data_IF_301414131137
#
_entry.id   IF_301414131137
#
_cell.length_a   1.000
_cell.length_b   1.000
_cell.length_c   1.000
_cell.angle_alpha   90.00
_cell.angle_beta   90.00
_cell.angle_gamma   90.00
#
_symmetry.space_group_name_H-M   'P 1'
#
loop_
_entity.id
_entity.type
_entity.pdbx_description
1 polymer ?
#
# COMPACT_ATOMS: atom_id res chain seq x y z
N UNK A 1 -19.54 7.52 1.43
CA UNK A 1 -18.59 7.57 2.09
C UNK A 1 -17.19 8.81 1.54
N UNK A 2 -16.76 9.54 2.09
CA UNK A 2 -15.47 10.15 1.14
C UNK A 2 -14.64 9.58 1.91
N UNK A 3 -13.86 8.53 1.06
CA UNK A 3 -12.12 8.13 1.62
C UNK A 3 -11.45 9.27 1.48
N UNK A 4 -10.61 9.54 2.37
CA UNK A 4 -10.14 10.52 2.96
C UNK A 4 -8.35 10.04 2.19
N UNK A 5 -7.65 10.85 1.32
CA UNK A 5 -7.08 10.89 0.22
C UNK A 5 -5.85 10.60 1.03
N UNK A 6 -4.99 9.69 1.04
CA UNK A 6 -4.04 9.35 2.53
C UNK A 6 -2.71 9.55 1.67
N UNK A 7 -2.53 9.19 -0.03
CA UNK A 7 -1.06 9.39 -0.67
C UNK A 7 -1.69 9.65 -2.14
N UNK A 8 -0.77 10.77 -2.45
CA UNK A 8 -0.93 11.18 -3.72
C UNK A 8 0.26 11.31 -4.41
N UNK A 9 0.50 11.18 -5.77
CA UNK A 9 1.42 11.08 -6.88
C UNK A 9 0.89 11.85 -8.22
N UNK A 10 1.89 12.22 -9.02
CA UNK A 10 1.61 12.49 -10.65
C UNK A 10 1.67 11.18 -11.40
N UNK A 11 0.84 11.15 -12.43
CA UNK A 11 1.14 9.84 -13.54
C UNK A 11 2.29 9.40 -14.10
N UNK A 12 3.26 8.62 -14.03
CA UNK A 12 4.09 8.26 -14.45
C UNK A 12 5.05 8.37 -13.51
N UNK A 13 5.21 8.90 -12.40
CA UNK A 13 6.05 9.16 -11.22
C UNK A 13 6.69 8.02 -10.80
N UNK A 14 7.83 7.13 -10.15
CA UNK A 14 8.06 6.39 -9.26
C UNK A 14 8.44 7.05 -7.86
N UNK A 15 8.22 8.23 -7.51
CA UNK A 15 8.77 8.72 -6.64
C UNK A 15 7.72 10.37 -6.18
N UNK A 16 6.86 9.86 -4.61
CA UNK A 16 7.98 9.57 -3.81
C UNK A 16 7.09 8.03 -3.55
N UNK A 17 8.04 7.05 -3.23
CA UNK A 17 7.59 5.74 -2.79
C UNK A 17 5.96 5.86 -1.88
N UNK A 18 5.06 4.97 -1.60
CA UNK A 18 4.69 4.63 -0.42
C UNK A 18 5.02 3.96 0.60
N UNK A 19 4.58 4.68 2.06
CA UNK A 19 5.56 4.46 3.10
C UNK A 19 4.38 3.91 4.60
N UNK A 20 4.22 3.57 4.96
CA UNK A 20 3.15 2.78 5.99
C UNK A 20 3.58 2.01 7.00
N UNK A 21 3.06 2.58 7.96
CA UNK A 21 3.15 1.96 9.62
C UNK A 21 2.29 1.13 9.72
N UNK A 22 2.52 -0.77 9.69
CA UNK A 22 0.69 -1.07 9.92
C UNK A 22 0.62 -1.93 11.36
N UNK A 23 -0.31 -0.79 12.10
CA UNK A 23 -1.00 -0.81 13.21
C UNK A 23 -2.09 -1.59 13.69
N UNK A 24 -2.51 -2.12 14.55
CA UNK A 24 -3.47 -3.23 15.19
C UNK A 24 -4.77 -2.07 15.29
N UNK A 25 -5.91 -2.52 15.58
CA UNK A 25 -7.23 -2.26 16.10
C UNK A 25 -6.85 -0.61 17.04
N UNK A 26 -5.90 -1.04 17.64
CA UNK A 26 -5.59 -0.31 19.16
C UNK A 26 -4.65 0.66 18.80
N UNK A 27 -4.14 0.91 17.38
CA UNK A 27 -3.24 1.82 16.89
C UNK A 27 -1.57 1.31 17.27
N UNK A 28 -1.67 -0.01 18.13
CA UNK A 28 -0.49 -0.29 18.30
C UNK A 28 0.46 -0.86 17.06
N UNK A 29 1.55 -0.50 16.93
CA UNK A 29 2.87 -1.50 15.88
C UNK A 29 2.73 -2.70 15.85
N UNK A 30 2.60 -3.33 14.75
CA UNK A 30 2.27 -4.26 14.19
C UNK A 30 3.70 -4.93 14.22
N UNK A 31 4.62 -6.07 14.96
CA UNK A 31 5.74 -7.10 14.64
C UNK A 31 5.95 -7.59 13.54
N UNK A 32 7.03 -7.01 12.72
CA UNK A 32 6.89 -7.74 10.91
C UNK A 32 8.32 -8.86 10.70
N UNK A 33 8.77 -9.13 11.77
CA UNK A 33 10.05 -9.84 12.44
C UNK A 33 9.63 -10.89 11.50
N UNK A 34 10.30 -11.58 10.60
CA UNK A 34 10.37 -13.02 9.53
C UNK A 34 9.30 -12.64 8.84
N UNK A 35 8.22 -11.94 8.74
CA UNK A 35 7.34 -11.79 7.98
C UNK A 35 7.79 -11.65 6.47
N UNK A 36 6.94 -11.68 5.61
CA UNK A 36 6.67 -11.00 4.43
C UNK A 36 5.53 -10.13 3.66
N UNK A 37 5.53 -8.94 2.59
CA UNK A 37 4.68 -8.45 2.80
C UNK A 37 4.38 -8.25 1.50
N UNK A 38 3.43 -8.21 0.58
CA UNK A 38 2.82 -7.86 -0.44
C UNK A 38 1.48 -6.82 -0.52
N UNK A 39 1.88 -6.12 -1.70
CA UNK A 39 0.83 -4.99 -2.11
C UNK A 39 0.07 -4.92 -2.93
N UNK A 40 -1.17 -4.50 -2.97
CA UNK A 40 -2.06 -5.26 -3.90
C UNK A 40 -2.78 -3.42 -3.97
N UNK A 41 -2.89 -3.40 -5.77
CA UNK A 41 -4.08 -2.06 -5.38
C UNK A 41 -4.72 -2.41 -6.39
N UNK A 42 -6.26 -1.92 -6.15
CA UNK A 42 -7.30 -1.66 -7.27
C UNK A 42 -8.44 -0.73 -7.73
N UNK A 43 -8.53 0.04 -9.03
CA UNK A 43 -9.53 0.56 -9.08
C UNK A 43 -10.40 0.93 -7.98
N UNK A 44 -11.16 1.72 -7.53
CA UNK A 44 -12.65 2.17 -7.13
C UNK A 44 -13.87 0.97 -7.49
N UNK A 45 -13.64 0.09 -8.90
CA UNK A 45 -14.37 -0.17 -9.23
C UNK A 45 -14.41 -2.44 -9.72
N UNK A 46 -12.86 -2.27 -8.88
CA UNK A 46 -12.84 -3.39 -7.82
C UNK A 46 -11.77 -3.81 -8.97
N UNK A 47 -11.28 -3.71 -10.58
CA UNK A 47 -9.97 -3.75 -11.37
C UNK A 47 -8.62 -4.24 -10.98
N UNK A 48 -7.99 -5.02 -10.30
CA UNK A 48 -6.81 -5.13 -9.94
C UNK A 48 -5.39 -4.70 -10.90
N UNK A 49 -5.32 -3.75 -10.44
CA UNK A 49 -3.67 -2.96 -10.81
C UNK A 49 -2.41 -3.44 -11.03
N UNK A 50 -2.47 -3.65 -9.78
CA UNK A 50 -1.33 -4.26 -8.97
C UNK A 50 -1.85 -5.28 -8.19
N UNK A 51 -1.35 -6.87 -8.50
CA UNK A 51 -1.56 -7.85 -7.67
C UNK A 51 -0.68 -8.45 -7.09
N UNK A 52 -0.26 -8.20 -5.54
CA UNK A 52 0.43 -9.08 -3.97
C UNK A 52 1.83 -9.17 -4.96
N UNK A 53 2.28 -7.79 -5.41
CA UNK A 53 4.06 -7.49 -5.24
C UNK A 53 4.41 -7.17 -4.65
N UNK A 54 5.58 -7.69 -4.30
CA UNK A 54 6.54 -7.82 -3.12
C UNK A 54 6.81 -6.40 -2.49
N UNK A 55 6.49 -5.64 -0.99
CA UNK A 55 6.50 -4.54 -0.54
C UNK A 55 7.98 -4.96 0.52
N UNK A 56 8.48 -3.82 0.63
CA UNK A 56 10.34 -4.09 1.65
C UNK A 56 9.55 -3.42 2.78
N UNK A 57 10.02 -4.34 4.00
CA UNK A 57 9.58 -3.73 5.16
C UNK A 57 11.17 -3.35 5.58
N UNK A 58 10.65 -1.50 6.13
CA UNK A 58 11.31 -0.78 6.27
C UNK A 58 12.33 -0.67 7.78
N UNK A 59 11.11 -0.80 8.76
CA UNK A 59 11.13 -1.28 10.36
C UNK A 59 10.87 -2.24 10.73
N UNK A 60 11.13 -3.40 10.84
CA UNK A 60 10.18 -4.71 11.11
C UNK A 60 9.73 -4.32 12.72
N UNK A 61 10.30 -3.83 13.76
CA UNK A 61 9.65 -3.51 15.23
C UNK A 61 8.89 -2.81 14.89
N UNK A 62 8.94 -1.69 14.23
CA UNK A 62 8.19 -0.58 14.30
C UNK A 62 6.67 -0.35 12.95
N UNK A 63 6.94 -1.42 12.62
CA UNK A 63 5.77 -2.09 11.44
C UNK A 63 5.75 -1.23 9.98
N UNK A 64 7.32 -0.60 9.67
CA UNK A 64 7.08 -0.21 8.68
C UNK A 64 7.21 -0.33 7.53
N UNK A 65 6.56 -0.47 6.60
CA UNK A 65 6.67 -0.75 4.85
C UNK A 65 7.00 -0.22 3.98
N UNK A 66 7.35 -0.05 2.98
CA UNK A 66 7.77 1.11 2.12
C UNK A 66 7.41 0.01 0.40
N UNK A 67 6.23 0.82 -0.20
CA UNK A 67 6.03 0.15 -1.45
C UNK A 67 6.88 1.35 -2.77
N UNK A 68 7.61 0.81 -3.50
CA UNK A 68 8.47 1.50 -4.31
C UNK A 68 7.65 1.06 -6.07
N UNK A 69 6.96 2.48 -6.35
CA UNK A 69 6.28 1.82 -7.85
C UNK A 69 7.44 1.53 -9.03
N UNK A 70 7.02 0.60 -9.66
CA UNK A 70 7.97 0.29 -10.68
C UNK A 70 7.11 1.40 -11.80
N UNK A 71 7.78 1.08 -13.10
CA UNK A 71 7.35 1.90 -14.28
C UNK A 71 6.50 1.50 -15.14
N UNK A 72 5.53 2.46 -15.16
CA UNK A 72 3.96 1.96 -15.78
C UNK A 72 2.78 1.53 -14.83
N UNK A 73 3.49 1.66 -13.58
CA UNK A 73 2.11 1.46 -12.71
C UNK A 73 1.08 2.50 -11.71
N UNK A 74 2.01 3.79 -12.45
CA UNK A 74 1.28 5.01 -12.04
C UNK A 74 0.94 5.92 -13.14
N UNK A 75 0.77 5.11 -14.42
CA UNK A 75 0.45 6.15 -15.49
C UNK A 75 -1.38 6.38 -15.69
N UNK A 76 -1.95 5.49 -15.23
CA UNK A 76 -3.30 5.78 -15.11
C UNK A 76 -4.07 6.79 -14.01
N UNK A 77 -4.17 8.21 -14.51
CA UNK A 77 -4.74 9.15 -13.00
C UNK A 77 -6.24 8.80 -13.21
N UNK A 78 -6.63 8.34 -11.76
CA UNK A 78 -7.69 8.30 -10.89
C UNK A 78 -7.32 7.70 -9.73
N UNK A 79 -8.64 7.73 -8.74
CA UNK A 79 -8.31 7.54 -7.62
C UNK A 79 -8.87 5.75 -7.22
N UNK A 80 -7.78 5.65 -6.05
CA UNK A 80 -7.55 3.48 -6.02
C UNK A 80 -7.29 3.53 -4.47
N UNK A 81 -7.73 2.21 -4.36
CA UNK A 81 -7.80 1.13 -3.15
C UNK A 81 -6.65 0.42 -3.43
N UNK A 82 -5.70 0.38 -2.09
CA UNK A 82 -4.46 -0.39 -1.48
C UNK A 82 -4.79 -1.13 -0.14
N UNK A 83 -3.91 -1.67 -0.18
CA UNK A 83 -3.90 -2.76 0.90
C UNK A 83 -2.04 -3.58 0.89
N UNK A 84 -1.82 -3.74 2.05
CA UNK A 84 -0.47 -4.46 2.57
C UNK A 84 -1.48 -6.16 2.89
N UNK A 85 -0.25 -6.50 2.04
CA UNK A 85 -0.91 -8.03 2.87
C UNK A 85 0.37 -8.76 3.88
N UNK A 86 0.12 -8.90 4.78
CA UNK A 86 1.39 -9.41 5.44
C UNK A 86 1.55 -11.02 5.51
N UNK A 87 2.40 -11.80 5.59
CA UNK A 87 2.23 -13.51 6.13
C UNK A 87 3.43 -13.80 7.09
N UNK A 88 3.22 -14.25 8.23
CA UNK A 88 4.25 -13.92 9.39
C UNK A 88 4.19 -15.65 9.42
N UNK A 89 5.63 -15.57 10.24
CA UNK A 89 6.32 -16.80 10.22
C UNK A 89 5.52 -18.18 10.61
N UNK A 90 4.36 -18.14 11.62
CA UNK A 90 3.10 -19.03 11.56
C UNK A 90 2.46 -19.73 10.40
N UNK A 91 2.33 -18.46 9.68
CA UNK A 91 1.73 -18.65 7.99
C UNK A 91 -0.15 -18.42 8.47
N UNK A 92 -0.04 -17.46 9.33
CA UNK A 92 -1.42 -16.28 9.65
C UNK A 92 -1.39 -15.54 8.53
N UNK A 93 -1.94 -14.67 7.88
CA UNK A 93 -2.51 -14.11 6.83
C UNK A 93 -3.24 -12.59 7.62
N UNK A 94 -2.53 -11.33 7.70
CA UNK A 94 -3.41 -10.28 8.16
C UNK A 94 -3.24 -8.60 7.24
N UNK A 95 -4.30 -8.54 6.88
CA UNK A 95 -4.54 -6.89 5.69
C UNK A 95 -4.11 -6.08 6.45
N UNK A 96 -3.91 -5.03 6.06
CA UNK A 96 -3.34 -3.65 6.23
C UNK A 96 -4.02 -2.57 5.46
N UNK A 97 -4.31 -1.07 5.90
CA UNK A 97 -4.95 -1.45 6.91
C UNK A 97 -5.95 -2.47 7.25
N UNK A 98 -6.32 -2.30 8.98
CA UNK A 98 -7.60 -3.21 9.33
C UNK A 98 -8.88 -3.29 9.38
N UNK A 99 -9.16 -1.83 9.30
CA UNK A 99 -10.30 -0.95 9.29
C UNK A 99 -10.58 -0.45 7.99
N UNK A 100 -9.73 0.24 7.35
CA UNK A 100 -10.25 0.93 5.97
C UNK A 100 -8.82 0.59 5.01
N UNK A 101 -8.77 0.93 3.69
CA UNK A 101 -7.96 1.22 2.30
C UNK A 101 -7.18 2.16 2.52
N UNK A 102 -6.06 1.63 2.16
CA UNK A 102 -4.66 2.87 1.52
C UNK A 102 -5.60 3.78 0.57
N UNK A 103 -5.81 4.90 0.35
CA UNK A 103 -6.58 5.69 -0.42
C UNK A 103 -5.43 6.48 -1.29
N UNK A 104 -5.48 6.10 -2.66
CA UNK A 104 -4.20 6.77 -3.29
C UNK A 104 -4.70 7.34 -4.65
N UNK A 105 -4.26 8.34 -4.95
CA UNK A 105 -4.66 9.51 -5.87
C UNK A 105 -3.59 9.81 -6.82
N UNK A 106 -3.78 8.95 -8.24
CA UNK A 106 -2.82 9.71 -9.12
C UNK A 106 -3.66 10.91 -10.18
N UNK A 107 -3.04 11.86 -10.24
CA UNK A 107 -3.29 13.20 -11.04
C UNK A 107 -2.60 13.08 -11.97
N UNK A 108 -3.35 13.25 -13.38
CA UNK A 108 -2.60 13.64 -14.63
C UNK A 108 -1.34 14.72 -14.23
N UNK A 109 -0.33 14.03 -15.17
CA UNK A 109 1.12 15.06 -15.40
C UNK A 109 1.45 15.70 -16.58
N UNK A 110 1.97 17.07 -15.97
CA UNK A 110 1.83 18.19 -17.17
C UNK A 110 2.48 17.42 -18.80
N UNK A 111 2.48 17.87 -19.93
CA UNK A 111 2.95 17.34 -20.74
C UNK A 111 4.39 18.48 -20.94
#
# INVERSE_FOLDING_TARGET
MTATIQFQLKSGSTSPALEAFLVDGDHAAINLEGASVVFTMQAIDGDVIIDRVAATIVDAEAGEVRYSWAEGETDAPADYLAEFSVTFPDGEVSKFPSDDWVAIRILGALA
#
